data_IF_531549896081
#
_entry.id   IF_531549896081
#
_cell.length_a   1.000
_cell.length_b   1.000
_cell.length_c   1.000
_cell.angle_alpha   90.00
_cell.angle_beta   90.00
_cell.angle_gamma   90.00
#
_symmetry.space_group_name_H-M   'P 1'
#
loop_
_entity.id
_entity.type
_entity.pdbx_description
1 polymer ?
#
# COMPACT_ATOMS: atom_id res chain seq x y z
N UNK A 1 -9.39 -29.00 -25.53
CA UNK A 1 -9.78 -27.60 -24.56
C UNK A 1 -9.83 -26.44 -24.91
N UNK A 2 -10.88 -25.78 -25.66
CA UNK A 2 -11.38 -25.02 -26.47
C UNK A 2 -10.46 -23.43 -25.86
N UNK A 3 -9.45 -23.00 -26.50
CA UNK A 3 -8.66 -21.79 -26.02
C UNK A 3 -9.64 -20.71 -26.17
N UNK A 4 -10.90 -20.58 -25.10
CA UNK A 4 -11.50 -19.11 -24.97
C UNK A 4 -10.86 -17.93 -25.76
N UNK A 5 -10.65 -17.23 -27.03
CA UNK A 5 -9.86 -16.28 -26.83
C UNK A 5 -10.40 -15.01 -25.96
N UNK A 6 -9.12 -14.83 -24.86
CA UNK A 6 -9.55 -13.51 -24.31
C UNK A 6 -9.52 -12.31 -24.95
N UNK A 7 -10.46 -11.41 -25.32
CA UNK A 7 -10.67 -10.17 -25.79
C UNK A 7 -9.28 -9.64 -25.07
N UNK A 8 -8.66 -7.96 -25.47
CA UNK A 8 -8.48 -7.45 -24.72
C UNK A 8 -9.12 -6.52 -23.87
N UNK A 9 -10.71 -6.45 -23.57
CA UNK A 9 -10.97 -5.70 -22.91
C UNK A 9 -11.50 -6.80 -21.75
N UNK A 10 -12.01 -8.01 -22.10
CA UNK A 10 -11.82 -9.25 -20.46
C UNK A 10 -10.30 -9.02 -20.10
N UNK A 11 -9.28 -9.02 -20.64
CA UNK A 11 -7.97 -8.49 -19.87
C UNK A 11 -8.14 -7.26 -19.32
N UNK A 12 -8.10 -6.40 -19.80
CA UNK A 12 -8.98 -5.24 -18.83
C UNK A 12 -9.65 -5.13 -17.61
N UNK A 13 -10.43 -6.11 -17.92
CA UNK A 13 -11.85 -6.08 -17.08
C UNK A 13 -10.77 -6.62 -15.43
N UNK A 14 -9.96 -7.89 -16.53
CA UNK A 14 -9.28 -8.91 -15.27
C UNK A 14 -7.99 -7.64 -14.62
N UNK A 15 -7.46 -6.79 -14.75
CA UNK A 15 -6.73 -5.70 -14.66
C UNK A 15 -7.33 -5.13 -13.14
N UNK A 16 -8.44 -4.59 -13.87
CA UNK A 16 -9.74 -3.94 -13.02
C UNK A 16 -10.02 -4.43 -12.05
N UNK A 17 -10.43 -5.49 -11.69
CA UNK A 17 -10.64 -6.90 -11.04
C UNK A 17 -9.64 -6.68 -9.72
N UNK A 18 -8.23 -6.56 -10.43
CA UNK A 18 -6.82 -7.13 -9.40
C UNK A 18 -6.39 -5.69 -8.61
N UNK A 19 -7.07 -4.78 -9.47
CA UNK A 19 -7.01 -3.36 -8.72
C UNK A 19 -7.54 -3.39 -8.03
N UNK A 20 -8.84 -3.48 -8.10
CA UNK A 20 -10.50 -3.31 -7.19
C UNK A 20 -9.88 -3.97 -5.96
N UNK A 21 -9.21 -5.27 -6.10
CA UNK A 21 -9.22 -6.33 -4.98
C UNK A 21 -8.05 -5.87 -3.95
N UNK A 22 -6.71 -5.54 -4.85
CA UNK A 22 -5.60 -4.52 -3.93
C UNK A 22 -6.35 -3.44 -3.02
N UNK A 23 -6.82 -2.35 -3.59
CA UNK A 23 -7.57 -1.01 -3.28
C UNK A 23 -8.43 -1.73 -2.08
N UNK A 24 -9.09 -2.71 -1.84
CA UNK A 24 -10.38 -2.93 -0.98
C UNK A 24 -9.75 -4.15 0.21
N UNK A 25 -8.47 -4.36 -0.02
CA UNK A 25 -7.62 -5.36 0.75
C UNK A 25 -6.98 -4.14 1.73
N UNK A 26 -5.93 -3.15 1.05
CA UNK A 26 -5.02 -1.96 1.35
C UNK A 26 -5.86 -1.15 2.30
N UNK A 27 -7.07 -0.45 1.47
CA UNK A 27 -8.57 0.15 2.64
C UNK A 27 -8.65 -0.45 3.48
N UNK A 28 -8.75 -1.62 3.79
CA UNK A 28 -9.29 -2.62 5.12
C UNK A 28 -8.31 -2.55 5.80
N UNK A 29 -7.12 -2.65 5.49
CA UNK A 29 -5.82 -2.33 6.61
C UNK A 29 -5.52 -1.78 7.19
N UNK A 30 -5.47 -0.29 6.40
CA UNK A 30 -5.14 0.81 6.41
C UNK A 30 -5.36 1.21 8.20
N UNK A 31 -6.30 0.94 8.73
CA UNK A 31 -7.15 0.94 10.00
C UNK A 31 -6.10 0.14 11.13
N UNK A 32 -5.87 -0.92 10.62
CA UNK A 32 -5.29 -2.09 11.40
C UNK A 32 -3.11 -1.01 11.76
N UNK A 33 -2.83 -0.62 10.44
CA UNK A 33 -1.53 -0.31 10.30
C UNK A 33 -1.77 1.08 11.44
N UNK A 34 -2.82 1.91 11.07
CA UNK A 34 -2.84 3.08 12.25
C UNK A 34 -2.73 2.85 13.28
N UNK A 35 -3.56 1.95 13.78
CA UNK A 35 -2.81 1.49 15.10
C UNK A 35 -2.32 1.03 15.67
N UNK A 36 -1.27 0.73 14.51
CA UNK A 36 -0.08 -0.37 15.27
C UNK A 36 0.85 0.84 14.91
N UNK A 37 0.64 1.57 14.42
CA UNK A 37 1.54 3.13 14.18
C UNK A 37 1.61 3.71 15.74
N UNK A 38 0.02 3.71 16.14
CA UNK A 38 -0.70 4.98 16.92
C UNK A 38 0.04 4.77 18.68
N UNK A 39 1.17 3.49 18.62
CA UNK A 39 1.26 2.65 20.22
C UNK A 39 1.98 3.85 21.24
N UNK A 40 1.09 4.07 22.31
CA UNK A 40 1.64 5.27 23.26
C UNK A 40 2.43 4.98 24.27
N UNK A 41 3.39 4.11 23.92
CA UNK A 41 4.50 3.27 25.38
C UNK A 41 5.66 4.00 25.56
N UNK A 42 5.78 5.01 24.12
CA UNK A 42 7.57 5.52 24.01
C UNK A 42 6.93 7.21 24.96
N UNK A 43 8.07 7.37 25.50
CA UNK A 43 9.00 8.97 26.10
C UNK A 43 9.44 9.73 24.92
N UNK A 44 10.23 9.38 24.26
CA UNK A 44 10.87 9.87 23.48
C UNK A 44 10.27 10.49 22.16
N UNK A 45 10.53 12.04 22.01
CA UNK A 45 10.06 12.87 21.22
C UNK A 45 10.25 12.61 19.73
N UNK A 46 11.17 12.38 19.34
CA UNK A 46 12.02 12.05 17.96
C UNK A 46 11.02 10.76 17.68
N UNK A 47 11.04 9.78 18.42
CA UNK A 47 9.97 8.41 18.13
C UNK A 47 8.48 9.16 17.86
N UNK A 48 8.28 9.82 18.42
CA UNK A 48 6.80 10.51 18.76
C UNK A 48 6.37 10.83 17.23
N UNK A 49 7.43 11.73 16.93
CA UNK A 49 7.65 12.52 15.28
C UNK A 49 7.50 11.92 14.61
N UNK A 50 8.55 11.01 14.35
CA UNK A 50 7.96 9.64 13.24
C UNK A 50 6.88 9.08 12.94
N UNK A 51 6.19 8.01 14.20
CA UNK A 51 4.95 8.05 14.03
C UNK A 51 4.22 8.88 13.52
N UNK A 52 3.87 10.14 14.42
CA UNK A 52 2.75 11.28 14.08
C UNK A 52 2.82 11.61 12.64
N UNK A 53 3.88 11.09 12.03
CA UNK A 53 3.69 11.75 10.35
C UNK A 53 3.54 10.75 9.62
N UNK A 54 3.41 9.28 10.22
CA UNK A 54 2.94 8.09 9.61
C UNK A 54 1.78 7.91 9.82
N UNK A 55 1.13 7.93 10.81
CA UNK A 55 -0.04 8.38 11.34
C UNK A 55 -0.98 8.43 10.25
N UNK A 56 -0.46 10.35 10.54
CA UNK A 56 -0.93 11.15 9.74
C UNK A 56 -1.33 10.73 8.09
N UNK A 57 -0.36 10.35 7.50
CA UNK A 57 -0.15 10.15 6.05
C UNK A 57 -1.49 8.48 6.00
N UNK A 58 -0.99 7.74 7.05
CA UNK A 58 -2.16 6.68 6.99
C UNK A 58 -3.43 6.83 6.83
N UNK A 59 -3.83 7.90 7.70
CA UNK A 59 -5.20 8.13 7.79
C UNK A 59 -5.52 8.79 7.02
N UNK A 60 -4.94 9.79 6.37
CA UNK A 60 -5.16 10.04 5.12
C UNK A 60 -5.77 9.68 4.11
N UNK A 61 -4.98 8.76 3.84
CA UNK A 61 -4.78 8.05 2.81
C UNK A 61 -6.05 7.15 2.96
N UNK A 62 -6.22 7.06 4.13
CA UNK A 62 -7.45 5.44 4.03
C UNK A 62 -9.13 6.44 4.13
N UNK A 63 -9.13 8.02 4.01
CA UNK A 63 -10.05 8.66 3.64
C UNK A 63 -10.32 9.08 2.23
N UNK A 64 -8.81 8.89 1.60
CA UNK A 64 -8.63 8.77 -0.22
C UNK A 64 -8.78 7.85 -1.14
N UNK A 65 -8.62 6.48 -0.14
CA UNK A 65 -8.97 5.07 -0.84
C UNK A 65 -10.55 4.55 -0.92
N UNK A 66 -11.17 5.62 0.48
CA UNK A 66 -12.69 5.49 0.18
C UNK A 66 -13.29 6.07 -1.23
N UNK A 67 -12.34 7.04 -1.40
CA UNK A 67 -13.00 7.74 -3.12
C UNK A 67 -12.28 6.86 -4.03
N UNK A 68 -11.18 6.61 -3.81
CA UNK A 68 -10.43 5.22 -4.97
C UNK A 68 -11.42 4.39 -5.07
N UNK A 69 -12.17 3.63 -4.13
CA UNK A 69 -13.15 2.80 -4.80
C UNK A 69 -14.18 2.60 -5.34
N UNK A 70 -14.87 4.35 -5.19
CA UNK A 70 -15.89 4.74 -5.91
C UNK A 70 -15.52 4.98 -7.31
N UNK A 71 -14.36 5.65 -7.77
CA UNK A 71 -13.84 5.53 -9.28
C UNK A 71 -13.21 4.78 -9.92
N UNK A 72 -12.65 3.87 -9.09
CA UNK A 72 -12.74 1.91 -9.88
C UNK A 72 -14.05 2.17 -10.10
N UNK A 73 -15.01 2.06 -9.57
CA UNK A 73 -16.35 1.26 -9.69
C UNK A 73 -17.20 2.18 -11.06
N UNK A 74 -16.37 3.45 -10.59
CA UNK A 74 -17.04 4.22 -12.29
C UNK A 74 -16.32 3.66 -13.26
N UNK A 75 -15.10 2.97 -13.37
CA UNK A 75 -14.31 2.24 -14.34
C UNK A 75 -15.11 1.00 -15.11
N UNK A 76 -15.48 0.51 -13.78
CA UNK A 76 -16.36 -0.65 -14.27
C UNK A 76 -17.51 -0.48 -14.84
N UNK A 77 -18.09 0.55 -14.71
CA UNK A 77 -19.40 0.89 -15.57
C UNK A 77 -19.37 1.41 -16.85
N UNK A 78 -17.70 2.30 -17.08
CA UNK A 78 -17.08 2.41 -18.16
C UNK A 78 -17.00 1.28 -18.86
N UNK A 79 -16.69 -0.20 -18.70
CA UNK A 79 -16.84 -0.85 -19.65
C UNK A 79 -18.17 -1.74 -19.33
N UNK A 80 -19.12 -1.77 -18.83
CA UNK A 80 -20.32 -2.42 -18.61
C UNK A 80 -20.21 -3.81 -17.81
N UNK A 81 -19.47 -3.82 -17.43
CA UNK A 81 -19.03 -4.71 -16.29
C UNK A 81 -19.22 -4.41 -14.54
N UNK A 82 -19.90 -5.27 -14.11
CA UNK A 82 -20.13 -5.70 -12.49
C UNK A 82 -18.87 -5.30 -11.58
N UNK A 83 -18.40 -4.34 -10.64
CA UNK A 83 -17.01 -4.45 -9.71
C UNK A 83 -16.80 -6.21 -9.30
N UNK A 84 -15.96 -6.73 -9.11
CA UNK A 84 -15.55 -8.23 -9.08
C UNK A 84 -14.25 -7.88 -8.26
N UNK A 85 -14.12 -8.53 -7.22
CA UNK A 85 -12.76 -9.21 -6.61
C UNK A 85 -12.61 -10.54 -6.53
N UNK A 86 -10.75 -10.48 -6.79
CA UNK A 86 -10.40 -12.21 -6.58
C UNK A 86 -9.28 -11.86 -5.62
N UNK A 87 -8.87 -12.86 -5.41
CA UNK A 87 -7.70 -12.80 -4.41
C UNK A 87 -6.52 -12.67 -5.12
N UNK A 88 -5.92 -11.87 -4.27
CA UNK A 88 -4.08 -11.47 -4.56
C UNK A 88 -2.83 -11.76 -3.76
N UNK A 89 -2.92 -12.83 -4.01
CA UNK A 89 -1.91 -13.79 -2.64
C UNK A 89 -0.55 -12.94 -2.02
N UNK A 90 -0.16 -11.72 -2.97
CA UNK A 90 1.13 -10.92 -2.97
C UNK A 90 0.58 -10.20 -2.15
N UNK A 91 -0.46 -8.86 -1.67
CA UNK A 91 -1.31 -7.99 -0.62
C UNK A 91 -1.42 -8.69 0.74
N UNK A 92 -2.25 -10.19 0.24
CA UNK A 92 -2.27 -11.12 1.43
C UNK A 92 -1.07 -11.47 2.30
N UNK A 93 0.13 -11.66 1.60
CA UNK A 93 1.85 -11.89 1.98
C UNK A 93 2.45 -11.25 2.68
N UNK A 94 2.13 -9.96 2.13
CA UNK A 94 2.67 -8.67 2.42
C UNK A 94 2.20 -8.33 4.39
N UNK A 95 0.68 -8.03 4.39
CA UNK A 95 0.56 -7.72 5.38
C UNK A 95 0.65 -9.30 6.43
N UNK A 96 0.45 -10.16 5.96
CA UNK A 96 0.70 -11.50 7.00
C UNK A 96 2.70 -11.64 7.55
N UNK A 97 3.35 -10.50 6.35
CA UNK A 97 4.93 -10.46 7.08
C UNK A 97 4.55 -9.13 8.00
N UNK A 98 3.77 -8.31 7.70
CA UNK A 98 3.45 -7.12 8.67
C UNK A 98 3.53 -7.94 10.48
N UNK A 99 2.37 -8.70 10.25
CA UNK A 99 1.97 -9.69 11.46
C UNK A 99 3.32 -10.15 12.26
N UNK A 100 4.30 -10.95 11.44
CA UNK A 100 4.91 -11.72 12.24
C UNK A 100 6.16 -10.75 12.33
N UNK A 101 6.28 -9.54 11.61
CA UNK A 101 7.52 -8.42 12.05
C UNK A 101 7.13 -8.02 13.54
N UNK A 102 5.90 -7.90 13.88
CA UNK A 102 5.91 -6.96 15.03
C UNK A 102 5.75 -8.29 16.16
N UNK A 103 6.02 -9.43 15.58
CA UNK A 103 6.01 -10.59 17.04
C UNK A 103 7.74 -10.95 16.99
N UNK A 104 8.91 -10.08 15.88
CA UNK A 104 10.10 -10.69 16.14
C UNK A 104 10.84 -9.15 16.13
N UNK A 105 10.62 -8.10 16.43
CA UNK A 105 10.74 -6.49 16.37
C UNK A 105 10.20 -6.16 17.61
N UNK A 106 10.65 -6.31 19.28
CA UNK A 106 9.90 -6.06 20.17
C UNK A 106 10.58 -4.44 20.64
N UNK A 107 11.19 -4.19 19.43
CA UNK A 107 11.67 -2.60 20.25
C UNK A 107 10.74 -1.51 19.30
N UNK A 108 9.45 -1.19 20.30
CA UNK A 108 8.66 -0.75 19.82
C UNK A 108 9.26 1.06 19.47
N UNK A 109 10.51 1.64 19.50
CA UNK A 109 11.03 2.84 18.85
C UNK A 109 11.74 2.19 17.57
N UNK A 110 11.86 1.39 17.53
CA UNK A 110 12.42 0.46 15.96
C UNK A 110 10.99 0.33 14.99
N UNK A 111 9.93 -0.44 15.61
CA UNK A 111 8.71 -0.63 14.68
C UNK A 111 8.69 0.34 13.74
N UNK A 112 8.36 1.60 13.79
CA UNK A 112 7.89 2.53 12.15
C UNK A 112 9.02 2.42 11.39
N UNK A 113 10.08 2.21 11.21
CA UNK A 113 10.93 1.59 9.95
C UNK A 113 10.27 0.84 9.23
N UNK A 114 9.63 -0.41 10.16
CA UNK A 114 9.03 -1.42 9.49
C UNK A 114 7.52 -1.02 8.61
N UNK A 115 7.09 0.01 9.53
CA UNK A 115 5.40 0.33 8.86
C UNK A 115 5.84 1.23 7.88
N UNK A 116 6.62 2.55 7.84
CA UNK A 116 7.08 2.80 6.57
C UNK A 116 7.19 1.90 5.40
N UNK A 117 8.45 0.82 5.87
CA UNK A 117 8.70 -0.12 4.61
C UNK A 117 7.30 -0.83 4.28
N UNK A 118 6.79 -1.59 4.65
CA UNK A 118 4.96 -1.61 4.99
C UNK A 118 4.30 -0.48 4.07
N UNK A 119 4.35 0.39 4.53
CA UNK A 119 3.49 1.16 3.87
C UNK A 119 4.07 1.49 2.20
N UNK A 120 5.43 2.06 2.47
CA UNK A 120 5.86 1.79 0.82
C UNK A 120 5.88 0.74 -0.06
N UNK A 121 5.53 -0.47 0.34
CA UNK A 121 5.65 -1.85 -0.93
C UNK A 121 4.00 -1.79 -0.97
N UNK A 122 2.61 -1.66 -0.08
CA UNK A 122 1.36 -1.45 -0.46
C UNK A 122 1.57 -0.21 -1.44
N UNK A 123 2.17 0.60 -1.47
CA UNK A 123 1.68 2.02 -2.51
C UNK A 123 2.39 1.61 -3.39
N UNK A 124 3.75 0.57 -3.98
CA UNK A 124 4.47 0.10 -5.17
C UNK A 124 3.60 -1.09 -5.93
N UNK A 125 3.04 -1.51 -4.82
CA UNK A 125 1.37 -2.82 -5.59
C UNK A 125 0.45 -1.87 -6.09
N UNK A 126 -0.14 -1.05 -5.47
CA UNK A 126 -1.07 0.10 -6.36
C UNK A 126 -0.35 0.96 -7.37
N UNK A 127 0.41 1.52 -7.22
CA UNK A 127 1.10 2.41 -8.54
C UNK A 127 1.34 1.79 -9.39
N UNK A 128 1.74 0.55 -9.23
CA UNK A 128 1.92 -0.52 -10.58
C UNK A 128 0.56 -1.18 -11.02
N UNK A 129 -0.16 -1.85 -9.96
CA UNK A 129 -1.62 -1.72 -10.52
C UNK A 129 -2.59 -0.52 -11.32
N UNK A 130 -2.38 0.19 -10.71
CA UNK A 130 -2.83 1.92 -11.55
C UNK A 130 -2.01 1.67 -12.88
N UNK A 131 -1.03 1.87 -12.60
CA UNK A 131 -0.32 1.86 -14.26
C UNK A 131 -0.19 1.02 -15.52
N UNK A 132 -0.62 -0.06 -14.82
CA UNK A 132 -0.72 -1.12 -15.90
C UNK A 132 -2.02 -1.36 -16.45
N UNK A 133 -3.18 -1.27 -15.25
CA UNK A 133 -4.19 -0.79 -15.73
C UNK A 133 -4.72 0.60 -17.03
N UNK A 134 -4.05 1.53 -16.64
CA UNK A 134 -4.34 2.96 -17.56
C UNK A 134 -3.25 2.36 -18.85
N UNK A 135 -2.58 1.50 -18.71
CA UNK A 135 -1.37 1.65 -20.04
C UNK A 135 -2.35 0.62 -20.87
N UNK A 136 -3.04 -0.18 -19.87
CA UNK A 136 -3.77 -1.62 -20.94
C UNK A 136 -5.39 -0.61 -21.28
N UNK A 137 -5.51 0.21 -20.70
CA UNK A 137 -6.83 0.91 -21.16
C UNK A 137 -6.57 1.93 -22.62
N UNK A 138 -5.25 2.81 -22.38
CA UNK A 138 -5.19 3.78 -23.65
C UNK A 138 -4.54 2.76 -24.25
N UNK A 139 -3.66 1.41 -24.43
CA UNK A 139 -3.98 0.99 -25.71
C UNK A 139 -5.05 0.51 -26.50
N UNK A 140 -6.20 0.28 -26.07
CA UNK A 140 -7.30 -0.35 -26.74
C UNK A 140 -7.78 1.26 -27.72
N UNK A 141 -7.42 2.37 -27.50
CA UNK A 141 -7.96 3.13 -28.10
C UNK A 141 -9.59 3.56 -28.54
N UNK A 142 -10.35 3.27 -27.58
CA UNK A 142 -12.12 3.53 -27.76
C UNK A 142 -12.46 4.49 -26.33
N UNK A 143 -13.67 4.48 -26.79
CA UNK A 143 -14.02 5.84 -25.65
C UNK A 143 -14.50 4.88 -24.13
N UNK A 144 -14.76 3.77 -24.02
CA UNK A 144 -14.75 2.88 -22.91
C UNK A 144 -13.55 3.15 -22.03
N UNK A 145 -12.59 2.86 -22.82
CA UNK A 145 -11.07 2.74 -22.19
C UNK A 145 -10.74 4.15 -21.72
N UNK A 146 -10.98 5.24 -22.56
CA UNK A 146 -10.59 6.50 -22.19
C UNK A 146 -11.12 6.94 -20.61
N UNK A 147 -12.67 6.65 -20.58
CA UNK A 147 -13.61 6.74 -19.03
C UNK A 147 -12.82 5.85 -18.21
N UNK A 148 -12.26 4.52 -18.54
CA UNK A 148 -11.86 4.42 -17.58
C UNK A 148 -10.51 5.08 -16.96
N UNK A 149 -9.10 5.14 -17.79
CA UNK A 149 -8.10 6.02 -18.15
C UNK A 149 -7.99 7.33 -16.83
N UNK A 150 -9.28 8.74 -17.53
CA UNK A 150 -9.94 9.52 -16.63
C UNK A 150 -10.60 9.38 -15.30
N UNK A 151 -11.25 7.84 -14.95
CA UNK A 151 -11.82 7.45 -13.86
C UNK A 151 -10.88 7.14 -12.79
N UNK A 152 -9.29 6.70 -13.24
CA UNK A 152 -8.65 6.00 -12.72
C UNK A 152 -7.33 7.08 -12.06
N UNK A 153 -6.94 8.12 -12.91
CA UNK A 153 -6.07 9.01 -13.04
C UNK A 153 -5.91 9.91 -12.00
N UNK A 154 -7.04 10.16 -11.23
CA UNK A 154 -7.03 11.05 -10.23
C UNK A 154 -5.95 9.94 -8.96
N UNK A 155 -6.71 8.85 -8.52
CA UNK A 155 -5.82 7.56 -7.68
C UNK A 155 -4.68 7.79 -8.26
N UNK A 156 -4.30 7.33 -8.91
CA UNK A 156 -2.85 7.23 -9.24
C UNK A 156 -1.86 8.28 -9.20
N UNK A 157 -2.27 9.55 -8.78
CA UNK A 157 -1.28 11.06 -8.80
C UNK A 157 -1.28 10.69 -7.30
N UNK A 158 -2.85 10.63 -6.49
CA UNK A 158 -2.68 10.31 -5.53
C UNK A 158 -1.91 8.92 -4.63
N UNK A 159 -1.76 7.60 -5.24
CA UNK A 159 -0.77 7.01 -4.56
C UNK A 159 0.51 7.23 -4.94
N UNK A 160 0.72 7.83 -5.63
CA UNK A 160 2.38 8.62 -6.33
C UNK A 160 2.53 9.17 -5.47
N UNK A 161 1.84 9.96 -4.79
CA UNK A 161 1.88 11.53 -3.94
C UNK A 161 2.60 11.01 -2.14
N UNK A 162 1.45 10.17 -2.14
CA UNK A 162 1.32 9.28 -0.80
C UNK A 162 2.92 8.33 -0.81
N UNK A 163 3.71 7.87 -2.27
CA UNK A 163 4.41 7.47 -2.08
C UNK A 163 5.69 8.25 -1.45
N UNK A 164 5.99 9.14 -2.11
CA UNK A 164 6.82 10.46 -2.59
C UNK A 164 6.87 10.65 -1.10
N UNK A 165 5.68 10.89 -0.87
CA UNK A 165 5.80 11.03 1.13
C UNK A 165 6.82 10.40 1.71
N UNK A 166 6.15 9.30 1.96
CA UNK A 166 6.90 8.33 2.60
C UNK A 166 8.01 7.86 2.37
N UNK A 167 8.64 8.30 0.88
CA UNK A 167 10.01 7.97 0.65
C UNK A 167 10.39 9.20 1.17
N UNK A 168 10.23 10.34 1.41
CA UNK A 168 10.96 11.57 1.66
C UNK A 168 11.20 11.32 3.24
N UNK A 169 10.27 10.62 3.99
CA UNK A 169 10.41 10.16 5.44
C UNK A 169 10.99 9.26 5.65
N UNK A 170 11.76 8.41 4.35
CA UNK A 170 12.30 7.60 4.56
C UNK A 170 14.19 7.95 4.55
N UNK A 171 14.60 9.02 3.37
CA UNK A 171 15.70 9.62 3.10
C UNK A 171 15.83 10.95 4.26
N UNK A 172 14.72 11.05 4.91
CA UNK A 172 14.55 12.34 6.14
C UNK A 172 15.51 12.39 7.14
N UNK A 173 15.55 13.44 8.06
CA UNK A 173 15.44 13.53 9.32
C UNK A 173 14.81 12.70 10.45
N UNK A 174 13.62 12.58 10.06
CA UNK A 174 12.67 11.10 11.07
C UNK A 174 13.35 10.31 11.41
N UNK A 175 13.66 9.75 10.30
CA UNK A 175 14.55 8.22 10.18
C UNK A 175 15.87 8.32 11.01
N UNK A 176 16.85 9.25 10.60
CA UNK A 176 17.77 9.45 11.48
C UNK A 176 17.55 9.59 12.67
N UNK A 177 16.66 10.77 13.02
CA UNK A 177 16.36 10.77 14.36
C UNK A 177 15.78 9.59 15.24
N UNK A 178 15.00 8.50 14.90
CA UNK A 178 14.75 7.48 15.27
C UNK A 178 15.90 6.22 15.62
N UNK A 179 16.72 6.33 14.30
CA UNK A 179 18.09 5.56 14.58
C UNK A 179 18.67 6.28 15.85
N UNK A 180 18.81 7.45 15.71
CA UNK A 180 19.65 8.31 16.87
C UNK A 180 19.01 7.78 18.22
N UNK A 181 17.87 7.99 18.47
CA UNK A 181 16.89 7.39 19.90
C UNK A 181 17.13 6.03 20.35
N UNK A 182 17.47 5.23 19.51
CA UNK A 182 17.28 3.68 19.71
C UNK A 182 18.84 3.09 19.28
N UNK A 183 19.89 3.67 19.99
CA UNK A 183 21.10 2.89 19.79
C UNK A 183 21.04 1.89 20.19
N UNK A 184 21.42 0.91 19.24
CA UNK A 184 21.97 -0.81 19.62
C UNK A 184 23.23 -0.83 20.63
N UNK A 185 22.69 -1.08 21.92
CA UNK A 185 23.83 -1.85 22.71
C UNK A 185 24.72 -2.87 22.00
N UNK A 186 25.55 -3.34 21.49
CA UNK A 186 26.24 -4.18 20.94
C UNK A 186 25.74 -5.42 21.59
N UNK A 187 24.75 -5.85 21.37
CA UNK A 187 24.13 -7.14 21.63
C UNK A 187 24.71 -8.28 20.90
N UNK A 188 25.11 -9.40 21.74
CA UNK A 188 25.93 -10.24 21.06
C UNK A 188 24.46 -11.10 19.83
N UNK A 189 25.21 -11.04 19.00
CA UNK A 189 24.34 -11.06 17.97
C UNK A 189 24.43 -12.81 17.99
N UNK A 190 24.66 -13.47 18.93
CA UNK A 190 24.20 -15.01 18.86
C UNK A 190 23.09 -15.33 19.59
N UNK A 191 22.14 -14.30 19.83
CA UNK A 191 20.99 -14.55 20.08
C UNK A 191 19.81 -14.48 18.76
N UNK A 192 20.09 -13.62 17.91
CA UNK A 192 19.65 -14.22 16.54
C UNK A 192 19.93 -15.05 15.53
N UNK A 193 20.55 -15.96 15.92
CA UNK A 193 21.02 -17.39 14.93
C UNK A 193 19.41 -18.05 15.34
N UNK A 194 18.69 -17.95 14.10
CA UNK A 194 17.57 -19.02 13.55
C UNK A 194 17.77 -20.46 13.83
N UNK A 195 19.06 -20.55 14.03
CA UNK A 195 19.66 -22.15 14.27
C UNK A 195 19.17 -22.76 15.44
N UNK A 196 18.98 -21.88 16.19
CA UNK A 196 18.38 -21.87 17.70
C UNK A 196 17.01 -22.65 18.18
#
# INVERSE_FOLDING_TARGET
>A
MSTIDTTPHDALAAELERLYSIERTVHAQLETLSDDVAIDTLDDMRVLECREQLQYAIDAHREESEAHLERIERAFDALGEEPATRPVPEVDGLIADKEKFNNVVLNDGLRPLYYVETALKLEAIECTAYERTMALASALEDDAADEVVDALGENYDDERTLRDDLESMTDGEPIDALLAASPVADADRSSLDPSI
#
